data_IF_773052854517
#
_entry.id   IF_773052854517
#
_cell.length_a   1.000
_cell.length_b   1.000
_cell.length_c   1.000
_cell.angle_alpha   90.00
_cell.angle_beta   90.00
_cell.angle_gamma   90.00
#
_symmetry.space_group_name_H-M   'P 1'
#
loop_
_entity.id
_entity.type
_entity.pdbx_description
1 polymer ?
#
# COMPACT_ATOMS: atom_id res chain seq x y z
N UNK A 1 42.42 9.67 16.95
CA UNK A 1 41.82 10.32 17.64
C UNK A 1 40.28 9.70 17.56
N UNK A 2 39.89 9.23 18.73
CA UNK A 2 38.67 8.35 18.83
C UNK A 2 37.43 9.05 18.86
N UNK A 3 36.74 8.26 17.75
CA UNK A 3 35.51 9.23 17.25
C UNK A 3 34.21 8.57 18.04
N UNK A 4 33.76 9.49 18.65
CA UNK A 4 33.17 9.19 20.26
C UNK A 4 31.65 8.89 18.96
N UNK A 5 30.75 8.21 18.70
CA UNK A 5 29.51 7.23 18.14
C UNK A 5 28.46 7.51 18.54
N UNK A 6 27.81 8.76 18.28
CA UNK A 6 26.43 8.56 19.07
C UNK A 6 25.38 7.75 18.81
N UNK A 7 24.70 7.08 19.35
CA UNK A 7 23.67 5.88 18.76
C UNK A 7 22.34 6.47 19.93
N UNK A 8 21.55 6.97 18.71
CA UNK A 8 20.14 7.31 19.33
C UNK A 8 19.46 5.90 19.09
N UNK A 9 18.29 5.77 19.43
CA UNK A 9 16.78 5.29 19.79
C UNK A 9 16.13 5.66 19.33
N UNK A 10 15.37 5.21 18.16
CA UNK A 10 14.21 5.53 17.44
C UNK A 10 13.21 4.85 18.02
N UNK A 11 12.29 5.84 18.31
CA UNK A 11 10.79 5.71 19.08
C UNK A 11 9.92 5.76 18.12
N UNK A 12 9.35 4.63 17.16
CA UNK A 12 8.04 5.10 16.39
C UNK A 12 6.42 5.23 17.07
N UNK A 13 5.95 6.17 17.75
CA UNK A 13 4.78 6.30 17.94
C UNK A 13 3.58 6.57 16.99
N UNK A 14 2.57 6.27 16.96
CA UNK A 14 1.49 6.53 16.27
C UNK A 14 0.51 7.82 17.44
N UNK A 15 -0.25 8.98 16.26
CA UNK A 15 -0.62 9.99 16.95
C UNK A 15 -1.99 9.29 17.51
N UNK A 16 -2.23 9.83 18.70
CA UNK A 16 -3.60 9.25 19.49
C UNK A 16 -4.85 9.38 18.32
N UNK A 17 -4.67 10.55 17.60
CA UNK A 17 -5.80 11.46 17.02
C UNK A 17 -5.92 10.79 14.99
N UNK A 18 -5.10 10.02 15.32
CA UNK A 18 -5.01 9.60 13.47
C UNK A 18 -6.06 9.30 12.76
N UNK A 19 -6.90 10.28 12.47
CA UNK A 19 -7.75 9.84 11.29
C UNK A 19 -7.71 8.68 10.41
N UNK A 20 -8.74 7.68 10.50
CA UNK A 20 -8.27 6.05 9.94
C UNK A 20 -9.85 6.40 8.73
N UNK A 21 -8.76 6.82 7.50
CA UNK A 21 -10.28 6.74 6.72
C UNK A 21 -9.98 5.72 5.23
N UNK A 22 -11.09 4.84 4.82
CA UNK A 22 -11.12 3.73 3.97
C UNK A 22 -10.62 3.91 2.20
N UNK A 23 -9.48 3.71 2.50
CA UNK A 23 -9.25 3.57 0.99
C UNK A 23 -9.81 2.49 -0.10
N UNK A 24 -10.45 2.71 -1.42
CA UNK A 24 -10.82 1.70 -2.49
C UNK A 24 -10.40 2.13 -3.85
N UNK A 25 -9.48 3.27 -3.63
CA UNK A 25 -9.05 3.26 -5.01
C UNK A 25 -7.39 3.63 -4.62
N UNK A 26 -6.43 3.28 -5.66
CA UNK A 26 -5.18 3.27 -5.46
C UNK A 26 -4.52 3.56 -7.24
N UNK A 27 -3.61 5.04 -6.76
CA UNK A 27 -3.29 4.94 -8.14
C UNK A 27 -1.74 5.10 -8.44
N UNK A 28 -1.33 4.89 -9.05
CA UNK A 28 0.77 4.91 -9.27
C UNK A 28 0.93 6.04 -10.45
N UNK A 29 1.03 7.52 -10.24
CA UNK A 29 1.72 8.24 -11.28
C UNK A 29 3.02 8.51 -11.18
N UNK A 30 3.48 9.27 -12.26
CA UNK A 30 4.74 9.65 -12.00
C UNK A 30 5.14 11.25 -13.19
N UNK A 31 6.00 11.77 -12.30
CA UNK A 31 6.61 13.05 -13.72
C UNK A 31 8.04 12.59 -13.86
N UNK A 32 8.48 13.68 -14.39
CA UNK A 32 10.00 13.18 -14.57
C UNK A 32 10.69 13.25 -13.33
N UNK A 33 10.32 13.26 -12.60
CA UNK A 33 11.53 13.29 -10.67
C UNK A 33 10.95 12.41 -10.11
N UNK A 34 9.36 12.53 -9.93
CA UNK A 34 8.76 12.17 -8.66
C UNK A 34 7.84 11.01 -9.07
N UNK A 35 7.90 9.65 -8.18
CA UNK A 35 6.86 8.78 -8.01
C UNK A 35 5.89 9.50 -7.24
N UNK A 36 4.07 8.87 -7.61
CA UNK A 36 3.17 9.52 -6.81
C UNK A 36 2.43 8.24 -6.22
N UNK A 37 2.53 7.61 -5.19
CA UNK A 37 1.48 6.68 -4.64
C UNK A 37 0.04 7.33 -4.09
N UNK A 38 -1.01 7.36 -4.92
CA UNK A 38 -1.91 7.86 -4.23
C UNK A 38 -3.10 7.10 -3.82
N UNK A 39 -3.70 7.23 -2.71
CA UNK A 39 -4.62 6.01 -1.98
C UNK A 39 -6.06 7.15 -2.32
N UNK A 40 -6.98 7.06 -2.65
CA UNK A 40 -8.38 7.75 -3.20
C UNK A 40 -9.52 6.68 -2.53
N UNK A 41 -10.16 7.41 -2.25
CA UNK A 41 -12.34 7.37 -2.21
C UNK A 41 -12.54 7.64 -3.19
N UNK A 42 -13.16 6.18 -4.24
CA UNK A 42 -14.06 6.45 -4.82
C UNK A 42 -15.70 6.45 -3.87
N UNK A 43 -16.44 7.29 -4.30
CA UNK A 43 -18.10 7.10 -3.47
C UNK A 43 -18.91 6.80 -4.75
N UNK A 44 -18.94 5.63 -4.79
CA UNK A 44 -20.02 5.57 -6.10
C UNK A 44 -21.31 5.80 -5.56
N UNK A 45 -22.05 6.14 -6.74
CA UNK A 45 -23.37 6.83 -6.87
C UNK A 45 -24.51 6.12 -6.40
N UNK A 46 -25.39 6.34 -5.05
CA UNK A 46 -26.73 5.03 -4.96
C UNK A 46 -27.61 5.56 -6.45
N UNK A 47 -28.09 4.27 -7.24
CA UNK A 47 -28.86 4.24 -8.00
C UNK A 47 -29.95 3.73 -7.51
N UNK A 48 -30.75 5.09 -7.36
CA UNK A 48 -32.48 4.28 -7.29
C UNK A 48 -33.70 4.02 -7.57
N UNK A 49 -32.95 4.95 -9.28
CA UNK A 49 -34.02 4.52 -10.53
C UNK A 49 -33.76 4.58 -11.62
N UNK A 50 -34.28 4.76 -12.87
CA UNK A 50 -33.96 4.20 -13.76
C UNK A 50 -33.47 5.48 -14.39
N UNK A 51 -34.17 6.55 -13.90
CA UNK A 51 -34.05 7.99 -14.48
C UNK A 51 -32.14 8.53 -13.60
N UNK A 52 -32.45 7.84 -12.70
CA UNK A 52 -30.20 8.10 -11.96
C UNK A 52 -29.45 7.27 -12.64
N UNK A 53 -29.79 6.53 -13.41
CA UNK A 53 -28.86 5.24 -14.45
C UNK A 53 -28.80 6.15 -16.13
N UNK A 54 -29.98 6.63 -16.00
CA UNK A 54 -29.55 7.31 -17.42
C UNK A 54 -28.79 8.72 -17.72
N UNK A 55 -29.03 9.46 -15.90
CA UNK A 55 -27.95 10.73 -16.01
C UNK A 55 -26.84 10.51 -15.24
N UNK A 56 -26.45 9.17 -14.89
CA UNK A 56 -24.86 8.46 -14.65
C UNK A 56 -24.09 8.20 -15.98
N UNK A 57 -25.22 7.81 -16.65
CA UNK A 57 -24.89 7.35 -17.95
C UNK A 57 -24.33 8.49 -18.78
N UNK A 58 -24.77 9.86 -18.63
CA UNK A 58 -24.46 11.20 -19.16
C UNK A 58 -23.14 11.37 -18.28
N UNK A 59 -23.22 11.53 -17.26
CA UNK A 59 -21.88 12.36 -16.52
C UNK A 59 -20.59 11.46 -16.58
N UNK A 60 -20.97 10.36 -16.98
CA UNK A 60 -19.10 9.92 -17.67
C UNK A 60 -18.47 9.49 -16.96
N UNK A 61 -18.16 10.44 -15.76
CA UNK A 61 -16.67 10.45 -14.94
C UNK A 61 -17.46 9.76 -12.92
N UNK A 62 -16.39 9.38 -12.53
CA UNK A 62 -16.85 8.98 -10.92
C UNK A 62 -15.30 9.89 -10.28
N UNK A 63 -15.79 11.13 -9.43
CA UNK A 63 -14.84 11.40 -8.72
C UNK A 63 -13.73 10.23 -7.59
N UNK A 64 -12.90 10.61 -7.78
CA UNK A 64 -11.80 9.86 -6.42
C UNK A 64 -11.37 10.77 -5.97
N UNK A 65 -11.66 10.79 -4.32
CA UNK A 65 -11.12 12.01 -3.67
C UNK A 65 -10.18 11.40 -2.94
N UNK A 66 -8.69 11.89 -2.80
CA UNK A 66 -7.31 11.83 -2.92
C UNK A 66 -7.49 11.66 -1.64
N UNK A 67 -7.27 10.94 -0.18
CA UNK A 67 -6.61 10.79 1.18
C UNK A 67 -5.73 10.77 1.39
N UNK A 68 -5.03 10.21 0.55
CA UNK A 68 -3.80 10.07 1.23
C UNK A 68 -2.57 10.24 -0.24
N UNK A 69 -1.77 10.92 0.08
CA UNK A 69 -0.37 11.01 -1.81
C UNK A 69 0.56 10.93 -1.10
N UNK A 70 1.74 9.79 -1.52
CA UNK A 70 3.12 10.00 -1.33
C UNK A 70 4.09 10.33 -2.32
N UNK A 71 4.65 11.15 -2.40
CA UNK A 71 5.26 11.49 -3.22
C UNK A 71 6.72 11.16 -2.98
N UNK A 72 7.73 10.38 -3.84
CA UNK A 72 8.88 9.81 -3.78
C UNK A 72 10.03 9.95 -4.99
N UNK A 73 11.07 10.34 -4.35
CA UNK A 73 12.56 11.15 -5.73
C UNK A 73 12.27 9.69 -6.20
N UNK A 74 12.77 9.58 -7.30
CA UNK A 74 13.05 8.37 -8.29
C UNK A 74 14.44 7.46 -7.77
N UNK A 75 15.30 8.40 -7.00
CA UNK A 75 16.28 8.04 -6.28
C UNK A 75 16.15 6.97 -5.23
N UNK A 76 15.03 7.09 -4.51
CA UNK A 76 14.47 6.12 -2.95
C UNK A 76 13.33 5.15 -3.59
N UNK A 77 12.75 5.07 -4.53
CA UNK A 77 12.19 4.20 -5.18
C UNK A 77 12.49 2.80 -5.19
N UNK A 78 13.84 2.32 -5.50
CA UNK A 78 14.47 1.10 -5.49
C UNK A 78 14.47 0.42 -4.56
N UNK A 79 14.57 1.55 -3.48
CA UNK A 79 15.07 1.18 -2.06
C UNK A 79 13.64 1.07 -1.38
N UNK A 80 12.57 1.52 -1.44
CA UNK A 80 11.32 1.28 -1.62
C UNK A 80 10.67 -0.03 -1.45
N UNK A 81 11.17 -0.40 -3.23
CA UNK A 81 10.47 -1.21 -3.86
C UNK A 81 11.08 -2.80 -3.35
N UNK A 82 12.11 -2.73 -2.83
CA UNK A 82 13.43 -3.80 -2.05
C UNK A 82 12.51 -4.07 -0.38
N UNK A 83 12.32 -2.93 -0.23
CA UNK A 83 11.81 -2.69 1.55
C UNK A 83 10.59 -3.55 1.31
N UNK A 84 9.05 -3.37 0.63
CA UNK A 84 8.23 -4.24 0.41
C UNK A 84 8.38 -5.25 -0.38
N UNK A 85 9.18 -6.14 -1.43
CA UNK A 85 9.63 -7.46 -1.45
C UNK A 85 10.22 -8.41 -0.04
N UNK A 86 11.25 -7.34 0.63
CA UNK A 86 11.72 -8.23 1.69
C UNK A 86 10.42 -8.33 2.88
N UNK A 87 9.53 -7.48 3.03
CA UNK A 87 8.51 -7.77 3.61
C UNK A 87 7.77 -8.67 3.00
N UNK A 88 6.87 -8.76 1.81
CA UNK A 88 6.31 -9.54 1.15
C UNK A 88 6.72 -11.10 1.64
N UNK A 89 8.51 -11.11 1.25
CA UNK A 89 9.07 -12.71 1.64
C UNK A 89 8.65 -12.98 2.89
N UNK A 90 8.83 -12.40 3.93
CA UNK A 90 8.93 -12.76 5.78
C UNK A 90 7.43 -12.94 6.01
N UNK A 91 6.44 -11.96 5.16
CA UNK A 91 4.62 -12.34 5.68
C UNK A 91 4.45 -13.92 4.87
N UNK A 92 5.17 -14.07 3.86
CA UNK A 92 4.71 -15.46 3.25
C UNK A 92 5.27 -16.55 3.93
N UNK A 93 6.35 -16.10 4.45
CA UNK A 93 7.43 -17.17 5.32
C UNK A 93 6.55 -17.51 6.46
N UNK A 94 5.72 -16.42 7.29
CA UNK A 94 5.31 -16.68 8.25
C UNK A 94 3.72 -17.32 8.76
N UNK A 95 3.51 -17.08 6.97
CA UNK A 95 1.93 -17.63 6.66
C UNK A 95 1.30 -19.00 5.71
N UNK A 96 2.86 -19.48 5.57
CA UNK A 96 2.94 -20.40 4.37
C UNK A 96 4.01 -21.62 5.86
N UNK A 97 3.60 -22.14 6.72
CA UNK A 97 4.00 -23.13 7.87
C UNK A 97 4.67 -24.58 6.58
N UNK A 98 5.75 -24.83 6.66
CA UNK A 98 6.02 -25.86 5.18
C UNK A 98 5.57 -26.22 6.03
N UNK A 99 4.28 -27.71 5.56
CA UNK A 99 3.76 -28.97 5.81
C UNK A 99 5.04 -29.87 5.76
N UNK A 100 5.91 -30.05 6.59
CA UNK A 100 6.88 -31.07 6.66
C UNK A 100 5.93 -32.48 7.34
N UNK A 101 5.37 -32.51 6.57
CA UNK A 101 4.44 -34.47 6.83
C UNK A 101 5.40 -35.07 6.00
N UNK A 102 6.14 -35.86 6.34
CA UNK A 102 6.25 -37.73 6.45
C UNK A 102 6.34 -38.31 4.49
N UNK A 103 7.51 -38.15 4.29
CA UNK A 103 7.99 -38.82 3.22
C UNK A 103 9.52 -39.42 3.81
N UNK A 104 9.28 -40.52 4.89
CA UNK A 104 10.72 -40.70 5.45
C UNK A 104 10.29 -42.39 5.70
N UNK A 105 9.41 -43.11 4.76
CA UNK A 105 9.16 -44.62 4.99
C UNK A 105 8.52 -44.73 4.16
N UNK A 106 8.96 -45.06 2.69
CA UNK A 106 8.74 -46.48 1.79
C UNK A 106 10.13 -46.50 0.62
N UNK A 107 10.83 -46.85 0.56
CA UNK A 107 11.86 -47.59 0.23
C UNK A 107 13.25 -48.45 0.24
N UNK A 108 12.88 -49.42 1.30
CA UNK A 108 13.78 -50.28 2.10
C UNK A 108 12.95 -51.47 1.49
#
# INVERSE_FOLDING_TARGET
MDEHQIKFKIVHTNPNNLKFEFSNDFMIMHDRETFYLQFGQISPPQINSKEDLENMAMLGMIESQAIARLAIDKNYLPVLIRALQDNLAKYQSANNPVTQSEDESEFM
#
